data_IF_431925110955
#
_entry.id   IF_431925110955
#
_cell.length_a   1.000
_cell.length_b   1.000
_cell.length_c   1.000
_cell.angle_alpha   90.00
_cell.angle_beta   90.00
_cell.angle_gamma   90.00
#
_symmetry.space_group_name_H-M   'P 1'
#
loop_
_entity.id
_entity.type
_entity.pdbx_description
1 polymer ?
2 non-polymer ?
3 water ?
#
# COMPACT_ATOMS: atom_id res chain seq x y z
N UNK A 2 3.81 -18.59 8.97
CA UNK A 2 3.77 -17.09 8.97
C UNK A 2 2.51 -16.30 9.49
N UNK A 3 2.65 -15.56 10.59
CA UNK A 3 1.55 -14.74 11.13
C UNK A 3 1.38 -13.47 10.27
N UNK A 4 0.17 -13.22 9.72
CA UNK A 4 -0.10 -12.03 8.87
C UNK A 4 0.27 -10.68 9.47
N UNK A 5 0.28 -10.54 10.78
CA UNK A 5 0.76 -9.30 11.38
C UNK A 5 2.17 -8.96 10.91
N UNK A 6 2.96 -9.97 10.57
CA UNK A 6 4.30 -9.77 10.09
C UNK A 6 4.31 -8.91 8.83
N UNK A 7 3.26 -9.01 8.00
CA UNK A 7 3.24 -8.17 6.80
C UNK A 7 2.13 -7.11 6.75
N UNK A 8 1.20 -7.14 7.71
CA UNK A 8 0.09 -6.16 7.79
C UNK A 8 0.23 -5.09 8.85
N UNK A 9 1.15 -5.30 9.79
CA UNK A 9 1.46 -4.32 10.82
C UNK A 9 2.84 -3.78 10.55
N UNK A 10 2.92 -2.53 10.15
CA UNK A 10 4.15 -1.96 9.70
C UNK A 10 4.39 -0.68 10.49
N UNK A 11 5.57 -0.10 10.35
CA UNK A 11 5.95 1.06 11.11
C UNK A 11 6.70 2.04 10.23
N UNK A 12 6.48 3.32 10.47
CA UNK A 12 7.36 4.33 9.90
C UNK A 12 7.43 5.58 10.76
N UNK A 13 8.49 6.31 10.52
CA UNK A 13 8.77 7.54 11.24
C UNK A 13 8.62 8.70 10.24
N UNK A 14 7.85 9.70 10.67
CA UNK A 14 7.60 10.91 9.90
C UNK A 14 8.93 11.72 9.81
N UNK A 15 9.33 12.13 8.61
CA UNK A 15 10.59 12.84 8.42
C UNK A 15 10.33 14.32 8.09
N UNK A 16 11.36 15.12 8.26
CA UNK A 16 11.25 16.57 8.24
C UNK A 16 10.66 17.05 6.88
N UNK A 17 11.13 16.49 5.76
CA UNK A 17 10.65 16.85 4.43
C UNK A 17 9.21 16.49 4.15
N UNK A 18 8.60 15.67 5.02
CA UNK A 18 7.20 15.31 4.88
C UNK A 18 6.28 16.39 5.44
N UNK A 19 6.80 17.41 6.09
CA UNK A 19 6.05 18.46 6.78
C UNK A 19 6.01 19.71 5.95
N UNK A 20 5.03 20.58 6.21
CA UNK A 20 4.98 21.88 5.57
C UNK A 20 5.12 22.99 6.60
N UNK A 21 5.03 24.24 6.16
CA UNK A 21 5.27 25.37 7.04
C UNK A 21 4.15 25.52 8.04
N UNK A 22 3.07 24.73 7.98
CA UNK A 22 2.04 24.71 9.06
C UNK A 22 2.57 23.91 10.26
N UNK A 23 3.71 23.24 10.12
CA UNK A 23 4.38 22.51 11.21
C UNK A 23 3.90 21.08 11.37
N UNK A 24 3.24 20.51 10.36
CA UNK A 24 2.63 19.19 10.39
C UNK A 24 2.75 18.53 9.00
N UNK A 25 2.46 17.24 8.91
CA UNK A 25 2.57 16.48 7.66
C UNK A 25 1.77 17.17 6.57
N UNK A 26 2.35 17.31 5.38
CA UNK A 26 1.60 17.79 4.26
C UNK A 26 0.71 16.67 3.73
N UNK A 27 -0.56 16.99 3.49
CA UNK A 27 -1.61 15.98 3.38
C UNK A 27 -1.33 14.85 2.43
N UNK A 28 -0.83 15.16 1.23
CA UNK A 28 -0.73 14.11 0.22
C UNK A 28 0.37 13.10 0.51
N UNK A 29 1.28 13.40 1.41
CA UNK A 29 2.32 12.44 1.77
C UNK A 29 1.74 11.16 2.30
N UNK A 30 0.56 11.29 2.92
CA UNK A 30 -0.10 10.08 3.46
C UNK A 30 -0.25 9.00 2.40
N UNK A 31 -0.61 9.43 1.20
CA UNK A 31 -0.83 8.46 0.11
C UNK A 31 0.41 7.78 -0.34
N UNK A 32 1.51 8.54 -0.39
CA UNK A 32 2.81 7.93 -0.66
C UNK A 32 3.15 6.86 0.39
N UNK A 33 2.92 7.21 1.64
CA UNK A 33 3.18 6.25 2.72
C UNK A 33 2.33 4.98 2.57
N UNK A 34 1.07 5.16 2.17
CA UNK A 34 0.22 4.00 1.93
C UNK A 34 0.76 3.10 0.84
N UNK A 35 1.11 3.70 -0.29
CA UNK A 35 1.60 2.92 -1.40
C UNK A 35 2.88 2.20 -1.03
N UNK A 36 3.79 2.94 -0.37
CA UNK A 36 5.03 2.28 0.06
C UNK A 36 4.79 1.16 1.06
N UNK A 37 3.82 1.32 1.97
CA UNK A 37 3.52 0.23 2.92
C UNK A 37 2.91 -0.98 2.25
N UNK A 38 2.14 -0.76 1.19
CA UNK A 38 1.59 -1.84 0.39
C UNK A 38 2.75 -2.63 -0.28
N UNK A 39 3.69 -1.90 -0.88
CA UNK A 39 4.88 -2.56 -1.44
C UNK A 39 5.62 -3.34 -0.36
N UNK A 40 5.83 -2.71 0.81
CA UNK A 40 6.50 -3.38 1.95
C UNK A 40 5.78 -4.63 2.40
N UNK A 41 4.45 -4.57 2.40
CA UNK A 41 3.65 -5.73 2.75
C UNK A 41 3.81 -6.92 1.81
N UNK A 42 3.82 -6.61 0.52
CA UNK A 42 3.99 -7.63 -0.47
C UNK A 42 5.37 -8.28 -0.31
N UNK A 43 6.39 -7.44 -0.11
CA UNK A 43 7.79 -7.89 0.13
C UNK A 43 7.89 -8.81 1.37
N UNK A 44 7.27 -8.37 2.46
CA UNK A 44 7.26 -9.08 3.75
C UNK A 44 6.50 -10.40 3.75
N UNK A 45 5.47 -10.48 2.92
CA UNK A 45 4.76 -11.73 2.67
C UNK A 45 5.63 -12.71 1.87
N UNK A 46 6.48 -12.16 1.00
CA UNK A 46 7.46 -12.93 0.27
C UNK A 46 7.40 -12.81 -1.24
N UNK A 47 6.64 -11.85 -1.79
CA UNK A 47 6.58 -11.68 -3.25
C UNK A 47 7.81 -10.93 -3.75
N UNK A 48 8.15 -11.15 -5.02
CA UNK A 48 9.34 -10.58 -5.64
C UNK A 48 8.92 -9.35 -6.42
N UNK A 49 9.53 -8.16 -6.19
CA UNK A 49 9.15 -6.94 -6.93
C UNK A 49 9.17 -7.13 -8.44
N UNK A 50 10.16 -7.89 -8.90
CA UNK A 50 10.38 -8.19 -10.30
C UNK A 50 9.17 -8.82 -11.01
N UNK A 51 8.32 -9.52 -10.24
CA UNK A 51 7.11 -10.12 -10.77
C UNK A 51 5.90 -9.21 -10.83
N UNK A 52 5.95 -8.09 -10.10
CA UNK A 52 4.77 -7.22 -9.97
C UNK A 52 4.96 -5.82 -10.53
N UNK A 53 6.12 -5.21 -10.27
CA UNK A 53 6.31 -3.78 -10.56
C UNK A 53 7.24 -3.60 -11.75
N UNK A 54 6.80 -2.78 -12.73
CA UNK A 54 7.75 -2.43 -13.77
C UNK A 54 8.91 -1.61 -13.15
N UNK A 55 10.01 -1.56 -13.90
CA UNK A 55 11.19 -0.81 -13.48
C UNK A 55 12.14 -1.60 -12.58
N UNK A 56 11.87 -2.88 -12.37
CA UNK A 56 12.62 -3.65 -11.38
C UNK A 56 13.86 -4.19 -12.05
N UNK A 57 14.91 -4.41 -11.28
CA UNK A 57 16.20 -4.77 -11.85
C UNK A 57 16.15 -6.17 -12.48
N UNK A 58 15.46 -7.12 -11.85
CA UNK A 58 15.65 -8.55 -12.18
C UNK A 58 14.49 -9.17 -12.96
N UNK A 59 13.61 -8.35 -13.51
CA UNK A 59 12.49 -8.84 -14.33
C UNK A 59 13.03 -9.49 -15.60
N UNK A 60 12.55 -10.70 -15.87
CA UNK A 60 12.93 -11.32 -17.14
C UNK A 60 12.12 -10.68 -18.26
N UNK A 61 10.86 -10.35 -17.98
CA UNK A 61 10.05 -9.52 -18.86
C UNK A 61 9.29 -8.54 -17.99
N UNK A 62 8.85 -7.45 -18.58
CA UNK A 62 8.09 -6.51 -17.80
C UNK A 62 6.77 -7.19 -17.39
N UNK A 63 6.36 -6.99 -16.13
CA UNK A 63 5.16 -7.64 -15.68
C UNK A 63 3.96 -7.38 -16.63
N UNK A 64 3.17 -8.41 -16.86
CA UNK A 64 2.14 -8.37 -17.86
C UNK A 64 0.86 -7.67 -17.41
N UNK A 65 0.64 -7.63 -16.09
CA UNK A 65 -0.60 -7.08 -15.49
C UNK A 65 -0.26 -5.80 -14.75
N UNK A 66 -0.94 -4.70 -15.08
CA UNK A 66 -0.82 -3.42 -14.39
C UNK A 66 -1.92 -3.39 -13.33
N UNK A 67 -1.68 -2.68 -12.24
CA UNK A 67 -2.62 -2.56 -11.10
C UNK A 67 -2.93 -1.07 -10.84
N UNK A 68 -3.44 -0.38 -11.83
CA UNK A 68 -3.71 1.06 -11.63
C UNK A 68 -4.70 1.32 -10.49
N UNK A 69 -4.42 2.39 -9.79
CA UNK A 69 -5.30 2.92 -8.79
C UNK A 69 -6.43 3.67 -9.48
N UNK A 70 -7.67 3.25 -9.21
CA UNK A 70 -8.83 3.89 -9.79
C UNK A 70 -9.55 4.84 -8.82
N UNK A 71 -9.30 4.68 -7.53
CA UNK A 71 -9.93 5.52 -6.49
C UNK A 71 -9.05 5.50 -5.28
N UNK A 72 -8.93 6.62 -4.60
CA UNK A 72 -8.37 6.63 -3.27
C UNK A 72 -8.92 7.78 -2.47
N UNK A 73 -8.86 7.64 -1.15
CA UNK A 73 -9.40 8.63 -0.25
C UNK A 73 -8.70 8.52 1.10
N UNK A 74 -8.82 9.59 1.86
CA UNK A 74 -8.27 9.64 3.21
C UNK A 74 -9.04 10.56 4.09
N UNK A 75 -9.08 10.23 5.39
CA UNK A 75 -9.60 11.15 6.43
C UNK A 75 -8.41 11.45 7.36
N UNK A 76 -8.26 12.72 7.72
CA UNK A 76 -7.18 13.18 8.57
C UNK A 76 -7.83 13.62 9.87
N UNK A 77 -7.48 12.95 10.97
CA UNK A 77 -8.21 13.10 12.22
C UNK A 77 -7.40 13.84 13.24
N UNK A 78 -6.09 13.56 13.32
CA UNK A 78 -5.19 14.25 14.28
C UNK A 78 -3.92 14.67 13.59
N UNK A 79 -3.34 15.80 14.00
CA UNK A 79 -2.11 16.25 13.36
C UNK A 79 -0.95 15.25 13.53
N UNK A 80 -0.12 15.18 12.49
CA UNK A 80 0.99 14.27 12.44
C UNK A 80 2.23 15.10 12.29
N UNK A 81 3.24 14.81 13.11
CA UNK A 81 4.43 15.66 13.27
C UNK A 81 5.74 14.99 12.93
N UNK A 82 6.75 15.80 12.56
CA UNK A 82 8.07 15.25 12.29
C UNK A 82 8.60 14.45 13.51
N UNK A 83 9.09 13.26 13.23
CA UNK A 83 9.62 12.38 14.24
C UNK A 83 8.57 11.49 14.87
N UNK A 84 7.27 11.66 14.57
CA UNK A 84 6.23 10.72 15.04
C UNK A 84 6.52 9.32 14.52
N UNK A 85 6.41 8.32 15.43
CA UNK A 85 6.46 6.93 15.08
C UNK A 85 5.02 6.53 14.79
N UNK A 86 4.74 6.12 13.57
CA UNK A 86 3.40 5.72 13.20
C UNK A 86 3.30 4.20 13.04
N UNK A 87 2.28 3.63 13.65
CA UNK A 87 1.96 2.21 13.54
C UNK A 87 0.93 2.13 12.42
N UNK A 88 1.21 1.39 11.37
CA UNK A 88 0.35 1.27 10.21
C UNK A 88 -0.27 -0.10 10.16
N UNK A 89 -1.58 -0.18 10.08
CA UNK A 89 -2.24 -1.46 9.95
C UNK A 89 -2.96 -1.51 8.61
N UNK A 90 -2.69 -2.54 7.83
CA UNK A 90 -3.25 -2.70 6.51
C UNK A 90 -4.34 -3.78 6.56
N UNK A 91 -5.44 -3.50 5.88
CA UNK A 91 -6.52 -4.47 5.76
C UNK A 91 -6.94 -4.56 4.28
N UNK A 92 -6.40 -5.55 3.56
CA UNK A 92 -6.77 -5.75 2.16
C UNK A 92 -8.12 -6.46 1.98
N UNK A 93 -8.79 -6.20 0.86
CA UNK A 93 -10.06 -6.84 0.55
C UNK A 93 -10.09 -7.11 -0.93
N UNK A 94 -10.25 -8.38 -1.31
CA UNK A 94 -10.57 -8.72 -2.69
C UNK A 94 -11.97 -8.21 -2.92
N UNK A 95 -12.17 -7.51 -4.02
CA UNK A 95 -13.47 -7.01 -4.38
C UNK A 95 -14.15 -7.92 -5.40
N UNK A 96 -13.37 -8.40 -6.34
CA UNK A 96 -13.82 -9.34 -7.35
C UNK A 96 -12.57 -9.98 -7.97
N UNK A 97 -12.72 -10.87 -8.97
CA UNK A 97 -11.51 -11.47 -9.55
C UNK A 97 -10.52 -10.52 -10.21
N UNK A 98 -10.95 -9.29 -10.46
CA UNK A 98 -10.14 -8.29 -11.15
C UNK A 98 -9.76 -7.07 -10.33
N UNK A 99 -10.06 -7.04 -9.04
CA UNK A 99 -9.89 -5.80 -8.29
C UNK A 99 -9.77 -6.08 -6.80
N UNK A 100 -9.09 -5.17 -6.12
CA UNK A 100 -8.94 -5.22 -4.68
C UNK A 100 -8.77 -3.79 -4.13
N UNK A 101 -9.00 -3.65 -2.84
CA UNK A 101 -8.65 -2.39 -2.16
C UNK A 101 -7.90 -2.72 -0.87
N UNK A 102 -7.17 -1.72 -0.38
CA UNK A 102 -6.44 -1.78 0.85
C UNK A 102 -6.84 -0.59 1.69
N UNK A 103 -7.18 -0.86 2.94
CA UNK A 103 -7.44 0.14 3.95
C UNK A 103 -6.19 0.27 4.82
N UNK A 104 -5.81 1.51 5.16
CA UNK A 104 -4.63 1.80 5.91
C UNK A 104 -5.05 2.61 7.11
N UNK A 105 -4.68 2.17 8.31
CA UNK A 105 -4.96 2.93 9.53
C UNK A 105 -3.62 3.37 10.15
N UNK A 106 -3.46 4.65 10.47
CA UNK A 106 -2.22 5.20 11.02
C UNK A 106 -2.46 5.58 12.44
N UNK A 107 -1.71 4.99 13.38
CA UNK A 107 -1.85 5.31 14.79
C UNK A 107 -0.57 5.98 15.29
N UNK A 108 -0.71 6.89 16.23
CA UNK A 108 0.42 7.48 16.91
C UNK A 108 -0.01 7.58 18.35
N UNK A 109 0.84 7.05 19.23
CA UNK A 109 0.56 6.95 20.67
C UNK A 109 -0.82 6.32 20.85
N UNK A 110 -1.02 5.22 20.13
CA UNK A 110 -2.25 4.41 20.22
C UNK A 110 -3.54 5.03 19.69
N UNK A 111 -3.51 6.25 19.18
CA UNK A 111 -4.71 6.92 18.72
C UNK A 111 -4.69 7.00 17.19
N UNK A 112 -5.84 6.87 16.56
CA UNK A 112 -5.90 6.93 15.10
C UNK A 112 -5.71 8.37 14.66
N UNK A 113 -4.66 8.64 13.87
CA UNK A 113 -4.41 9.98 13.38
C UNK A 113 -4.96 10.19 11.96
N UNK A 114 -5.06 9.13 11.18
CA UNK A 114 -5.52 9.19 9.79
C UNK A 114 -5.86 7.78 9.33
N UNK A 115 -6.68 7.69 8.28
CA UNK A 115 -6.88 6.43 7.62
C UNK A 115 -7.13 6.70 6.14
N UNK A 116 -6.89 5.70 5.30
CA UNK A 116 -6.97 5.87 3.87
C UNK A 116 -7.42 4.58 3.24
N UNK A 117 -7.87 4.68 1.99
CA UNK A 117 -8.36 3.53 1.23
C UNK A 117 -7.86 3.72 -0.19
N UNK A 118 -7.28 2.69 -0.81
CA UNK A 118 -6.77 2.71 -2.17
C UNK A 118 -7.37 1.52 -2.89
N UNK A 119 -8.03 1.75 -4.03
CA UNK A 119 -8.63 0.71 -4.86
C UNK A 119 -7.93 0.57 -6.18
N UNK A 120 -7.60 -0.69 -6.52
CA UNK A 120 -6.88 -1.05 -7.72
C UNK A 120 -7.71 -1.90 -8.65
N UNK A 121 -7.46 -1.76 -9.95
CA UNK A 121 -8.04 -2.64 -10.95
C UNK A 121 -6.87 -3.35 -11.63
N UNK A 122 -7.05 -4.64 -11.90
CA UNK A 122 -6.06 -5.37 -12.71
C UNK A 122 -6.41 -5.21 -14.20
N UNK A 123 -5.44 -4.73 -14.99
CA UNK A 123 -5.58 -4.65 -16.44
C UNK A 123 -4.35 -5.22 -17.09
N UNK A 124 -4.52 -5.69 -18.32
CA UNK A 124 -3.37 -6.11 -19.12
C UNK A 124 -2.59 -4.85 -19.42
N UNK A 125 -1.28 -4.87 -19.16
CA UNK A 125 -0.51 -3.65 -19.31
C UNK A 125 -0.45 -3.11 -20.74
N UNK A 126 -0.60 -3.98 -21.75
CA UNK A 126 -0.51 -3.54 -23.11
C UNK A 126 -1.85 -3.23 -23.73
N UNK A 127 -2.89 -3.97 -23.38
CA UNK A 127 -4.21 -3.76 -23.99
C UNK A 127 -5.09 -2.84 -23.17
N UNK A 128 -4.75 -2.74 -21.89
CA UNK A 128 -5.53 -2.04 -20.87
C UNK A 128 -6.92 -2.61 -20.66
N UNK A 129 -7.17 -3.85 -21.09
CA UNK A 129 -8.43 -4.56 -20.80
C UNK A 129 -8.33 -5.11 -19.39
N UNK A 130 -9.47 -5.16 -18.70
CA UNK A 130 -9.54 -5.76 -17.41
C UNK A 130 -9.12 -7.20 -17.48
N UNK A 131 -8.42 -7.66 -16.46
CA UNK A 131 -7.97 -9.05 -16.44
C UNK A 131 -7.94 -9.59 -15.02
N UNK A 132 -7.62 -10.86 -14.86
CA UNK A 132 -7.53 -11.41 -13.51
C UNK A 132 -6.35 -10.87 -12.72
N UNK A 133 -6.52 -10.78 -11.40
CA UNK A 133 -5.41 -10.41 -10.52
C UNK A 133 -4.21 -11.36 -10.72
N UNK A 134 -2.97 -10.83 -10.65
CA UNK A 134 -1.81 -11.72 -10.70
C UNK A 134 -1.84 -12.72 -9.56
N UNK A 135 -1.30 -13.90 -9.81
CA UNK A 135 -1.38 -14.98 -8.84
C UNK A 135 -0.76 -14.60 -7.49
N UNK A 136 0.35 -13.87 -7.48
CA UNK A 136 0.99 -13.50 -6.22
C UNK A 136 0.14 -12.57 -5.40
N UNK A 137 -0.53 -11.62 -6.06
CA UNK A 137 -1.45 -10.71 -5.38
C UNK A 137 -2.63 -11.49 -4.83
N UNK A 138 -3.12 -12.49 -5.58
CA UNK A 138 -4.18 -13.34 -5.08
C UNK A 138 -3.75 -14.15 -3.85
N UNK A 139 -2.53 -14.68 -3.85
CA UNK A 139 -2.00 -15.34 -2.64
C UNK A 139 -1.91 -14.45 -1.40
N UNK A 140 -1.41 -13.23 -1.59
CA UNK A 140 -1.35 -12.24 -0.56
C UNK A 140 -2.73 -11.88 -0.02
N UNK A 141 -3.69 -11.62 -0.90
CA UNK A 141 -5.07 -11.34 -0.48
C UNK A 141 -5.62 -12.49 0.34
N UNK A 142 -5.45 -13.72 -0.15
CA UNK A 142 -5.98 -14.87 0.56
C UNK A 142 -5.31 -15.01 1.95
N UNK A 143 -3.99 -14.85 2.02
CA UNK A 143 -3.23 -15.03 3.26
C UNK A 143 -3.59 -13.97 4.27
N UNK A 144 -4.04 -12.81 3.78
CA UNK A 144 -4.32 -11.65 4.60
C UNK A 144 -5.77 -11.60 5.06
N UNK A 145 -6.56 -12.63 4.71
CA UNK A 145 -7.98 -12.71 5.11
C UNK A 145 -8.19 -12.75 6.62
X LIG B 1 8.15 -4.14 -3.47
X LIG B 1 7.67 -5.23 -4.25
X LIG B 1 7.34 -6.52 -3.70
X LIG B 1 6.54 -7.27 -4.44
X LIG B 1 8.99 -1.83 -3.73
X LIG B 1 8.44 -2.96 -4.44
X LIG C 1 1.29 0.19 -10.35
X LIG C 1 0.53 0.23 -9.11
X LIG C 1 0.01 1.54 -8.68
X LIG C 1 0.79 2.66 -8.64
X LIG C 1 0.22 -0.25 -12.56
X LIG C 1 0.88 -0.86 -11.41
#
# INVERSE_FOLDING_TARGET
>A
GMNPENWLLLRRVVRFGDTDAAGVMHFHQLFRWCHESWEESLESYGLNPADIFPGSRKSEVTPEVALPIIHCQADFRRPIHTGDALAMELRPERLNPNSFQVHFEFRCEEQIAAHALIRHLAINAQTRHRCALPEGIDRWLEASGVGKIGSI
>B hetero
1 ETX C2 O2 C3 C4 O1 C1
>C hetero
1 ETX C2 O2 C3 C4 O1 C1
#
